data_IF_998230925572
#
_entry.id   IF_998230925572
#
_cell.length_a   1.000
_cell.length_b   1.000
_cell.length_c   1.000
_cell.angle_alpha   90.00
_cell.angle_beta   90.00
_cell.angle_gamma   90.00
#
_symmetry.space_group_name_H-M   'P 1'
#
loop_
_entity.id
_entity.type
_entity.pdbx_description
1 polymer ?
#
# COMPACT_ATOMS: atom_id res chain seq x y z
N UNK A 1 -36.71 14.21 71.74
CA UNK A 1 -37.66 12.76 70.87
C UNK A 1 -37.98 13.25 69.77
N UNK A 2 -37.58 12.16 68.85
CA UNK A 2 -38.25 12.21 67.31
C UNK A 2 -37.92 13.73 66.21
N UNK A 3 -37.26 13.73 65.29
CA UNK A 3 -37.02 13.04 64.12
C UNK A 3 -38.23 13.13 63.09
N UNK A 4 -37.48 14.29 62.41
CA UNK A 4 -38.25 14.08 61.08
C UNK A 4 -37.82 15.21 60.11
N UNK A 5 -36.62 14.57 59.26
CA UNK A 5 -37.09 14.67 57.74
C UNK A 5 -38.03 15.48 56.80
N UNK A 6 -37.38 16.70 55.99
CA UNK A 6 -37.13 16.70 54.55
C UNK A 6 -35.89 17.03 54.08
N UNK A 7 -35.15 16.78 53.63
CA UNK A 7 -34.23 16.26 52.23
C UNK A 7 -34.79 16.41 51.21
N UNK A 8 -34.79 18.10 50.64
CA UNK A 8 -34.45 18.22 49.44
C UNK A 8 -33.69 18.26 48.19
N UNK A 9 -33.13 16.89 47.69
CA UNK A 9 -31.87 17.01 47.16
C UNK A 9 -32.50 17.74 45.64
N UNK A 10 -32.19 18.50 45.28
CA UNK A 10 -32.00 19.16 43.71
C UNK A 10 -30.77 18.69 43.45
N UNK A 11 -31.36 17.14 42.14
CA UNK A 11 -30.59 16.69 41.49
C UNK A 11 -30.62 17.95 40.20
N UNK A 12 -29.49 18.26 40.01
CA UNK A 12 -29.20 19.06 38.77
C UNK A 12 -28.99 18.02 37.38
N UNK A 13 -30.08 17.67 37.05
CA UNK A 13 -30.04 16.70 35.46
C UNK A 13 -28.86 17.61 34.67
N UNK A 14 -27.58 17.15 34.91
CA UNK A 14 -26.60 17.46 33.48
C UNK A 14 -27.46 16.98 32.13
N UNK A 15 -27.73 17.90 31.51
CA UNK A 15 -28.04 17.12 30.48
C UNK A 15 -26.65 17.00 29.72
N UNK A 16 -25.95 15.39 29.38
CA UNK A 16 -25.30 15.51 28.53
C UNK A 16 -25.86 15.45 27.66
N UNK A 17 -25.71 15.87 26.90
CA UNK A 17 -26.00 16.42 25.21
C UNK A 17 -24.85 15.34 24.35
N UNK A 18 -25.41 14.39 24.62
CA UNK A 18 -25.31 12.75 23.55
C UNK A 18 -25.48 13.61 22.41
N UNK A 19 -24.52 14.02 21.38
CA UNK A 19 -24.64 14.25 20.07
C UNK A 19 -24.55 12.68 19.53
N UNK A 20 -25.80 12.08 19.60
CA UNK A 20 -26.33 10.87 19.15
C UNK A 20 -25.91 11.22 17.61
N UNK A 21 -24.57 10.89 16.80
CA UNK A 21 -23.99 11.07 15.61
C UNK A 21 -25.26 10.29 15.17
N UNK A 22 -26.17 10.42 14.07
CA UNK A 22 -26.68 9.11 13.12
C UNK A 22 -26.02 8.26 13.12
N UNK A 23 -26.66 7.52 13.36
CA UNK A 23 -25.85 5.77 12.75
C UNK A 23 -26.06 5.77 11.43
N UNK A 24 -25.16 5.89 10.80
CA UNK A 24 -24.89 5.48 9.33
C UNK A 24 -25.28 4.58 8.87
N UNK A 25 -26.16 3.95 9.14
CA UNK A 25 -26.47 2.59 8.39
C UNK A 25 -25.18 2.61 7.21
N UNK A 26 -24.34 2.00 7.49
CA UNK A 26 -23.76 1.46 6.12
C UNK A 26 -24.35 -0.03 5.64
N UNK A 27 -25.11 0.50 4.75
CA UNK A 27 -26.00 -0.16 3.60
C UNK A 27 -24.56 -1.41 2.77
N UNK A 28 -25.37 -2.37 3.10
CA UNK A 28 -24.64 -3.60 2.18
C UNK A 28 -24.03 -3.54 1.28
N UNK A 29 -24.65 -2.63 0.41
CA UNK A 29 -24.07 -2.53 -0.55
C UNK A 29 -22.77 -2.00 -0.80
N UNK A 30 -22.19 -1.17 0.38
CA UNK A 30 -21.30 -0.41 0.47
C UNK A 30 -19.97 -1.36 0.54
N UNK A 31 -19.82 -2.46 1.04
CA UNK A 31 -19.09 -3.43 1.49
C UNK A 31 -18.98 -4.65 -0.19
N UNK A 32 -20.35 -4.56 -0.53
CA UNK A 32 -20.42 -5.15 -2.12
C UNK A 32 -19.53 -5.20 -2.99
N UNK A 33 -19.67 -3.42 -2.80
CA UNK A 33 -18.67 -2.60 -3.83
C UNK A 33 -17.11 -2.74 -3.99
N UNK A 34 -16.74 -2.53 -2.52
CA UNK A 34 -15.83 -2.19 -1.82
C UNK A 34 -14.26 -3.37 -2.16
N UNK A 35 -15.41 -4.66 -1.88
CA UNK A 35 -14.72 -6.06 -2.46
C UNK A 35 -14.44 -6.56 -3.50
N UNK A 36 -15.82 -6.01 -4.41
CA UNK A 36 -15.48 -6.21 -5.72
C UNK A 36 -14.54 -5.39 -6.48
N UNK A 37 -14.49 -3.97 -6.06
CA UNK A 37 -12.99 -3.14 -6.01
C UNK A 37 -11.68 -4.13 -5.75
N UNK A 38 -11.48 -4.58 -4.99
CA UNK A 38 -10.20 -4.92 -4.26
C UNK A 38 -10.03 -6.17 -5.18
N UNK A 39 -11.11 -6.98 -5.82
CA UNK A 39 -11.31 -7.87 -6.12
C UNK A 39 -10.31 -7.94 -7.32
N UNK A 40 -11.05 -6.88 -8.30
CA UNK A 40 -10.90 -6.14 -9.49
C UNK A 40 -8.91 -5.38 -9.57
N UNK A 41 -8.84 -4.88 -8.45
CA UNK A 41 -7.63 -4.69 -7.99
C UNK A 41 -6.51 -5.32 -8.31
N UNK A 42 -6.61 -6.85 -7.33
CA UNK A 42 -6.07 -7.47 -7.19
C UNK A 42 -5.61 -8.59 -8.58
N UNK A 43 -6.41 -7.99 -9.31
CA UNK A 43 -6.48 -8.83 -10.95
C UNK A 43 -5.74 -8.34 -12.34
N UNK A 44 -4.98 -6.71 -11.51
CA UNK A 44 -4.58 -5.53 -11.56
C UNK A 44 -2.98 -5.51 -11.59
N UNK A 45 -3.21 -6.17 -10.38
CA UNK A 45 -1.65 -5.67 -9.88
C UNK A 45 -1.70 -6.70 -8.16
N UNK A 46 -0.76 -7.04 -7.58
CA UNK A 46 0.08 -7.46 -6.14
C UNK A 46 1.34 -7.30 -6.20
N UNK A 47 1.55 -7.72 -4.65
CA UNK A 47 2.85 -7.18 -3.93
C UNK A 47 2.52 -8.03 -2.90
N UNK A 48 4.30 -8.17 -2.96
CA UNK A 48 4.20 -8.93 -1.75
C UNK A 48 6.27 -8.69 -1.40
N UNK A 49 6.16 -8.33 0.42
CA UNK A 49 7.38 -8.28 0.56
C UNK A 49 8.35 -9.26 0.92
N UNK A 50 9.84 -9.54 0.78
CA UNK A 50 10.70 -10.37 0.98
C UNK A 50 10.26 -11.91 0.37
N UNK A 51 9.62 -11.81 -0.82
CA UNK A 51 9.24 -12.77 -1.79
C UNK A 51 10.10 -12.73 -3.24
N UNK A 52 10.46 -13.89 -3.56
CA UNK A 52 11.23 -14.15 -4.70
C UNK A 52 10.54 -15.35 -5.34
N UNK A 53 10.30 -14.83 -6.45
CA UNK A 53 10.19 -15.94 -7.47
C UNK A 53 11.11 -17.22 -7.76
N UNK A 54 10.70 -18.84 -7.69
CA UNK A 54 11.79 -19.41 -7.68
C UNK A 54 13.14 -19.42 -9.08
N UNK A 55 11.62 -19.29 -10.04
CA UNK A 55 12.85 -18.77 -11.21
C UNK A 55 14.15 -17.50 -11.22
N UNK A 56 13.42 -16.65 -10.88
CA UNK A 56 14.63 -15.71 -10.31
C UNK A 56 15.40 -15.62 -9.28
N UNK A 57 15.30 -16.44 -8.21
CA UNK A 57 15.79 -16.59 -7.18
C UNK A 57 17.40 -16.34 -7.38
N UNK A 58 17.80 -17.10 -8.04
CA UNK A 58 19.68 -16.66 -8.08
C UNK A 58 19.78 -15.64 -8.78
N UNK A 59 19.73 -14.75 -9.66
CA UNK A 59 19.83 -13.78 -10.00
C UNK A 59 19.27 -12.55 -9.54
N UNK A 60 18.35 -12.70 -8.40
CA UNK A 60 17.60 -11.33 -7.60
C UNK A 60 18.64 -11.72 -6.37
N UNK A 61 19.11 -12.81 -5.95
CA UNK A 61 19.90 -12.92 -4.72
C UNK A 61 21.55 -12.19 -5.01
N UNK A 62 22.04 -12.57 -6.26
CA UNK A 62 22.75 -11.94 -6.64
C UNK A 62 23.23 -10.17 -6.79
N UNK A 63 21.55 -10.05 -7.64
CA UNK A 63 21.67 -8.07 -7.62
C UNK A 63 21.33 -8.01 -6.26
N UNK A 64 20.61 -8.45 -5.24
CA UNK A 64 20.72 -7.91 -3.98
C UNK A 64 21.47 -7.68 -3.49
N UNK A 65 22.65 -8.47 -3.39
CA UNK A 65 23.94 -8.92 -2.77
C UNK A 65 24.50 -7.84 -3.16
N UNK A 66 24.52 -7.29 -4.66
CA UNK A 66 25.17 -6.00 -5.34
C UNK A 66 25.06 -5.23 -4.77
N UNK A 67 23.50 -5.04 -4.68
CA UNK A 67 23.07 -3.77 -4.48
C UNK A 67 23.11 -3.29 -2.33
N UNK A 68 23.74 -4.29 -1.85
CA UNK A 68 23.35 -4.07 -0.48
C UNK A 68 25.19 -3.52 -0.85
N UNK A 69 25.89 -3.86 -1.35
CA UNK A 69 27.16 -3.69 -1.23
C UNK A 69 27.06 -2.26 -1.43
N UNK A 70 26.67 -1.52 -2.03
CA UNK A 70 26.21 -0.40 -2.52
C UNK A 70 26.74 1.07 -1.06
N UNK A 71 27.23 1.49 -1.65
CA UNK A 71 27.39 2.49 -0.11
C UNK A 71 26.77 3.72 0.21
N UNK A 72 25.57 3.86 -0.95
CA UNK A 72 24.64 4.99 -0.66
C UNK A 72 23.21 4.10 -0.07
N UNK A 73 22.87 4.78 1.48
CA UNK A 73 21.65 4.23 2.38
C UNK A 73 20.53 5.23 1.98
N UNK A 74 20.52 6.02 0.67
CA UNK A 74 18.86 6.33 -0.26
C UNK A 74 18.88 5.77 -1.33
N UNK A 75 19.69 5.24 -1.92
CA UNK A 75 19.56 4.64 -3.32
C UNK A 75 18.52 3.23 -3.38
N UNK A 76 17.46 3.42 -4.48
CA UNK A 76 16.32 2.70 -4.47
C UNK A 76 16.86 1.83 -5.64
N UNK A 77 16.92 0.28 -5.68
CA UNK A 77 17.61 -0.37 -7.07
C UNK A 77 16.21 -0.96 -7.44
N UNK A 78 16.20 -1.17 -8.48
CA UNK A 78 15.23 -1.72 -9.65
C UNK A 78 15.31 -2.97 -10.29
N UNK A 79 14.95 -4.11 -10.14
CA UNK A 79 14.81 -5.03 -11.29
C UNK A 79 13.78 -5.37 -12.00
N UNK A 80 13.72 -6.11 -13.56
CA UNK A 80 12.71 -6.27 -13.97
C UNK A 80 12.71 -7.51 -14.70
N UNK A 81 11.80 -8.52 -14.66
CA UNK A 81 11.38 -10.02 -15.79
C UNK A 81 10.21 -9.50 -16.29
N UNK A 82 10.48 -9.60 -17.74
CA UNK A 82 9.08 -9.66 -18.54
C UNK A 82 9.38 -11.22 -18.56
N UNK A 83 7.84 -11.66 -18.57
CA UNK A 83 7.36 -13.13 -18.66
C UNK A 83 7.16 -13.34 -19.98
N UNK A 84 7.27 -12.50 -20.89
CA UNK A 84 6.73 -12.82 -22.67
C UNK A 84 6.90 -14.07 -23.33
N UNK A 85 7.50 -14.99 -22.37
CA UNK A 85 7.46 -16.50 -22.79
C UNK A 85 6.50 -17.41 -22.44
N UNK A 86 5.74 -16.58 -21.81
CA UNK A 86 4.01 -17.20 -21.24
C UNK A 86 2.88 -16.71 -21.67
N UNK A 87 3.35 -15.76 -23.02
CA UNK A 87 2.61 -14.90 -23.82
C UNK A 87 2.50 -13.46 -23.97
N UNK A 88 1.70 -13.00 -24.71
CA UNK A 88 1.66 -11.64 -24.73
C UNK A 88 1.23 -10.59 -23.81
N UNK A 89 0.37 -11.24 -23.04
CA UNK A 89 -0.15 -10.73 -21.60
C UNK A 89 0.08 -11.06 -20.47
N UNK A 90 1.70 -11.98 -20.43
CA UNK A 90 1.89 -12.64 -19.12
C UNK A 90 2.44 -11.28 -18.33
N UNK A 91 2.26 -11.63 -16.96
CA UNK A 91 2.70 -11.11 -15.80
C UNK A 91 3.84 -10.55 -15.54
N UNK A 92 3.76 -9.26 -16.04
CA UNK A 92 5.54 -8.75 -15.42
C UNK A 92 5.58 -8.95 -14.25
N UNK A 93 7.24 -9.10 -13.74
CA UNK A 93 7.40 -8.99 -12.42
C UNK A 93 8.34 -8.04 -12.14
N UNK A 94 8.17 -6.87 -10.78
CA UNK A 94 9.36 -6.23 -10.63
C UNK A 94 9.58 -6.15 -9.15
N UNK A 95 10.99 -6.03 -9.05
CA UNK A 95 11.97 -6.01 -7.69
C UNK A 95 12.33 -4.73 -7.64
N UNK A 96 12.10 -4.39 -6.23
CA UNK A 96 12.32 -3.00 -5.48
C UNK A 96 13.13 -3.23 -4.26
N UNK A 97 14.42 -3.00 -4.39
CA UNK A 97 15.19 -3.49 -2.91
C UNK A 97 15.91 -1.17 -2.59
N UNK A 98 15.51 -0.98 -1.41
CA UNK A 98 16.29 -0.01 -0.59
C UNK A 98 16.85 -0.29 0.65
N UNK A 99 17.95 0.77 0.58
CA UNK A 99 18.36 0.70 2.57
C UNK A 99 17.99 2.01 2.80
N UNK A 100 17.65 1.79 4.29
CA UNK A 100 17.11 3.34 5.05
C UNK A 100 15.91 3.49 4.35
N UNK A 101 15.45 2.27 4.29
CA UNK A 101 13.40 2.07 3.89
C UNK A 101 13.16 1.27 4.92
N UNK A 102 11.64 1.33 5.69
CA UNK A 102 11.06 -0.03 6.01
C UNK A 102 9.87 -0.62 5.34
N UNK A 103 9.58 0.28 4.43
CA UNK A 103 8.22 -0.16 3.59
C UNK A 103 8.36 0.41 2.61
N UNK A 104 7.18 0.28 1.59
CA UNK A 104 6.67 0.99 0.43
C UNK A 104 4.77 1.40 0.49
N UNK A 105 4.55 2.37 -0.38
CA UNK A 105 3.06 2.60 -0.36
C UNK A 105 3.11 2.19 -1.73
N UNK A 106 2.18 1.47 -2.27
CA UNK A 106 1.65 0.94 -3.52
C UNK A 106 0.74 1.36 -4.24
N UNK A 107 0.71 2.13 -4.83
CA UNK A 107 -1.02 2.33 -5.58
C UNK A 107 -1.29 2.26 -7.10
N UNK A 108 -2.15 1.88 -7.27
CA UNK A 108 -2.61 1.90 -8.84
C UNK A 108 -3.46 3.30 -9.24
N UNK A 109 -3.14 4.27 -10.08
CA UNK A 109 -3.78 5.18 -10.66
C UNK A 109 -3.92 4.90 -11.68
N UNK A 110 -5.62 4.98 -12.19
CA UNK A 110 -6.02 4.64 -13.56
C UNK A 110 -6.26 5.97 -14.09
N UNK A 111 -5.43 5.58 -15.68
CA UNK A 111 -5.63 7.20 -16.67
C UNK A 111 -6.77 7.07 -16.86
N UNK A 112 -7.79 8.07 -17.10
CA UNK A 112 -8.45 7.74 -18.34
C UNK A 112 -8.29 8.77 -19.77
N UNK A 113 -7.05 9.03 -19.11
CA UNK A 113 -6.59 10.36 -20.83
C UNK A 113 -5.51 9.71 -21.48
N UNK A 114 -5.21 7.88 -21.45
CA UNK A 114 -4.28 7.05 -21.89
C UNK A 114 -5.20 6.45 -22.89
N UNK A 115 -4.90 6.73 -24.11
CA UNK A 115 -5.72 5.99 -25.47
C UNK A 115 -5.64 4.65 -25.26
N UNK A 116 -4.98 4.24 -24.21
CA UNK A 116 -5.10 2.52 -24.33
C UNK A 116 -5.53 2.06 -23.19
N UNK A 117 -6.55 2.98 -22.63
CA UNK A 117 -6.99 2.72 -21.03
C UNK A 117 -6.73 2.11 -19.95
N UNK A 118 -5.00 2.23 -20.02
CA UNK A 118 -4.01 1.93 -19.03
C UNK A 118 -3.42 2.88 -17.94
N UNK A 119 -3.92 1.72 -16.30
CA UNK A 119 -3.14 2.46 -15.59
C UNK A 119 -1.32 2.90 -15.00
N UNK A 120 -1.15 3.84 -13.72
CA UNK A 120 0.04 3.47 -13.73
C UNK A 120 0.16 2.78 -12.38
N UNK A 121 1.31 2.40 -11.63
CA UNK A 121 1.82 1.84 -10.53
C UNK A 121 2.69 3.15 -10.19
N UNK A 122 2.55 3.81 -9.03
CA UNK A 122 2.95 4.62 -8.16
C UNK A 122 3.51 3.79 -7.05
N UNK A 123 4.41 3.99 -6.68
CA UNK A 123 5.48 3.29 -5.46
C UNK A 123 5.91 4.89 -4.46
N UNK A 124 5.59 4.55 -3.44
CA UNK A 124 6.30 5.54 -2.24
C UNK A 124 7.03 4.89 -1.31
N UNK A 125 8.37 5.04 -1.50
CA UNK A 125 9.10 4.58 -0.37
C UNK A 125 9.17 5.22 0.88
N UNK A 126 8.77 4.33 1.99
CA UNK A 126 8.61 4.62 3.19
C UNK A 126 9.69 5.22 4.37
N UNK A 127 10.25 5.92 4.61
CA UNK A 127 12.13 6.13 5.38
C UNK A 127 11.79 5.67 6.40
N UNK A 128 12.88 4.17 6.98
CA UNK A 128 13.53 4.12 8.32
C UNK A 128 14.31 4.24 8.79
N UNK A 129 14.68 4.00 9.60
CA UNK A 129 16.27 3.79 10.14
C UNK A 129 17.52 3.69 9.15
N UNK A 130 18.86 3.89 9.57
CA UNK A 130 20.01 3.91 8.49
C UNK A 130 20.02 2.54 8.04
N UNK A 131 19.67 1.05 8.92
CA UNK A 131 19.65 -0.34 9.12
C UNK A 131 18.23 -1.28 8.26
N UNK A 132 17.63 0.12 8.52
CA UNK A 132 16.13 -0.77 7.78
C UNK A 132 16.70 -1.36 6.13
N UNK A 133 16.11 -2.17 5.90
CA UNK A 133 15.79 -2.34 3.96
C UNK A 133 14.82 -2.97 4.10
N UNK A 134 14.40 -2.76 2.91
CA UNK A 134 12.83 -3.51 2.04
C UNK A 134 13.47 -3.83 1.00
N UNK A 135 12.50 -5.03 0.65
CA UNK A 135 12.80 -5.90 -0.71
C UNK A 135 10.93 -6.24 -0.92
N UNK A 136 10.22 -5.45 -1.45
CA UNK A 136 8.69 -6.10 -2.15
C UNK A 136 9.02 -6.16 -4.11
N UNK A 137 8.79 -7.38 -3.92
CA UNK A 137 7.93 -7.88 -5.47
C UNK A 137 6.74 -7.39 -5.83
N UNK A 138 6.62 -6.85 -7.23
CA UNK A 138 5.39 -6.01 -7.63
C UNK A 138 5.13 -7.36 -9.01
N UNK A 139 3.91 -7.63 -9.20
CA UNK A 139 3.21 -8.47 -9.85
C UNK A 139 2.01 -7.74 -10.80
N UNK A 140 2.16 -7.17 -11.98
CA UNK A 140 0.87 -6.93 -12.60
C UNK A 140 0.90 -7.45 -14.08
N UNK A 141 -0.38 -7.34 -14.51
CA UNK A 141 -0.99 -7.39 -15.87
C UNK A 141 -0.51 -6.43 -16.64
N UNK A 142 0.28 -6.48 -17.87
CA UNK A 142 0.53 -5.34 -18.80
C UNK A 142 -0.62 -4.72 -19.95
N UNK A 143 -1.89 -5.16 -19.59
CA UNK A 143 -2.59 -5.05 -20.11
C UNK A 143 -3.43 -4.25 -19.39
N UNK A 144 -3.39 -3.59 -18.33
CA UNK A 144 -3.98 -2.69 -17.47
C UNK A 144 -3.33 -1.51 -17.17
N UNK A 145 -1.15 -2.13 -17.02
CA UNK A 145 -0.55 -1.32 -16.40
C UNK A 145 0.39 -0.90 -17.62
N UNK A 146 0.68 0.67 -17.58
CA UNK A 146 1.42 0.99 -19.03
C UNK A 146 3.27 0.96 -18.30
N UNK A 147 3.36 1.10 -16.94
CA UNK A 147 4.44 1.10 -16.31
C UNK A 147 4.17 1.67 -14.28
N UNK A 148 5.56 1.81 -14.24
CA UNK A 148 5.89 2.25 -12.94
C UNK A 148 6.26 3.08 -12.66
N UNK A 149 6.13 3.73 -11.31
CA UNK A 149 6.79 5.25 -11.61
C UNK A 149 7.02 5.11 -9.82
N UNK A 150 8.60 5.36 -9.60
CA UNK A 150 9.04 5.64 -8.37
C UNK A 150 8.66 7.49 -7.47
N UNK A 151 8.61 7.46 -6.93
CA UNK A 151 8.47 9.18 -5.85
C UNK A 151 10.05 9.23 -5.71
N UNK A 152 10.86 9.68 -5.62
CA UNK A 152 11.89 10.09 -5.35
C UNK A 152 11.42 11.57 -4.18
N UNK A 153 11.58 10.82 -2.64
CA UNK A 153 11.49 12.28 -1.76
C UNK A 153 12.65 12.72 -1.75
N UNK A 154 12.97 14.31 -2.75
CA UNK A 154 14.02 15.21 -2.67
C UNK A 154 13.09 15.69 -1.22
N UNK A 155 13.45 15.50 -0.15
CA UNK A 155 13.88 16.18 1.37
C UNK A 155 14.51 17.55 0.99
N UNK A 156 13.98 18.69 0.04
CA UNK A 156 14.26 19.70 0.43
C UNK A 156 14.98 20.19 1.29
N UNK A 157 16.45 20.27 1.14
CA UNK A 157 17.04 20.93 2.75
C UNK A 157 16.62 22.17 3.32
#
# INVERSE_FOLDING_TARGET
MQLRKVLTLIIMSFMISSCSLPKQELDDEGLGQQEQAMKTLKGIYAYEYNAIEPKHLDEVNKWLSESRANRSDTTIFYKSYDESSTGAHAPRVNYMFAKGYKAYEISFVYSIDNEENKGQIYIVPIKGRATDEALVKITYDPRYVFGTSVAEHQLIP
#
